data_IF_704629043371
#
_entry.id   IF_704629043371
#
_cell.length_a   1.000
_cell.length_b   1.000
_cell.length_c   1.000
_cell.angle_alpha   90.00
_cell.angle_beta   90.00
_cell.angle_gamma   90.00
#
_symmetry.space_group_name_H-M   'P 1'
#
loop_
_entity.id
_entity.type
_entity.pdbx_description
1 polymer ?
#
# COMPACT_ATOMS: atom_id res chain seq x y z
N UNK A 1 6.18 66.89 39.11
CA UNK A 1 5.41 66.02 39.67
C UNK A 1 4.69 65.38 38.07
N UNK A 2 5.28 65.53 36.72
CA UNK A 2 4.58 64.67 35.78
C UNK A 2 5.69 63.55 35.31
N UNK A 3 6.93 64.14 34.90
CA UNK A 3 8.17 63.39 34.43
C UNK A 3 7.91 61.70 34.93
N UNK A 4 7.65 61.09 36.65
CA UNK A 4 8.15 60.17 36.41
C UNK A 4 6.94 59.38 36.10
N UNK A 5 5.87 59.82 35.63
CA UNK A 5 4.48 58.98 34.77
C UNK A 5 4.71 58.16 33.98
N UNK A 6 5.76 59.06 32.67
CA UNK A 6 5.82 58.39 31.35
C UNK A 6 7.09 57.88 31.47
N UNK A 7 8.63 57.11 32.13
CA UNK A 7 9.54 56.59 32.35
C UNK A 7 8.47 55.22 33.06
N UNK A 8 7.74 55.15 33.76
CA UNK A 8 7.31 53.83 33.85
C UNK A 8 6.15 53.08 33.14
N UNK A 9 5.29 54.31 32.32
CA UNK A 9 4.62 53.69 31.21
C UNK A 9 5.60 53.24 30.11
N UNK A 10 6.55 53.92 29.61
CA UNK A 10 7.51 53.39 28.41
C UNK A 10 8.15 51.77 28.79
N UNK A 11 8.71 51.58 30.22
CA UNK A 11 9.58 50.25 30.72
C UNK A 11 8.12 49.51 30.37
N UNK A 12 6.66 49.72 31.03
CA UNK A 12 5.88 48.45 30.80
C UNK A 12 5.73 48.00 29.48
N UNK A 13 5.30 48.90 28.41
CA UNK A 13 5.52 48.68 27.22
C UNK A 13 6.43 48.35 26.01
N UNK A 14 7.65 48.37 27.07
CA UNK A 14 8.86 47.67 26.63
C UNK A 14 9.15 46.11 26.74
N UNK A 15 8.53 45.41 28.07
CA UNK A 15 8.73 44.19 28.79
C UNK A 15 7.58 43.08 28.01
N UNK A 16 6.72 43.89 28.22
CA UNK A 16 5.23 43.24 27.10
C UNK A 16 5.74 42.90 25.61
N UNK A 17 6.28 44.15 24.71
CA UNK A 17 6.27 43.81 23.49
C UNK A 17 7.64 42.54 23.18
N UNK A 18 8.84 42.15 24.15
CA UNK A 18 9.74 41.83 24.42
C UNK A 18 9.25 40.05 24.73
N UNK A 19 8.23 40.07 25.34
CA UNK A 19 7.67 38.95 25.74
C UNK A 19 6.45 37.87 24.69
N UNK A 20 6.17 38.85 23.98
CA UNK A 20 5.00 38.51 23.06
C UNK A 20 5.71 38.00 21.85
N UNK A 21 7.10 38.44 21.14
CA UNK A 21 7.97 38.30 20.34
C UNK A 21 8.83 36.79 20.40
N UNK A 22 9.13 36.47 21.74
CA UNK A 22 9.85 35.72 22.20
C UNK A 22 8.80 34.37 22.58
N UNK A 23 7.33 34.47 22.71
CA UNK A 23 6.29 33.24 22.29
C UNK A 23 6.13 32.98 21.08
N UNK A 24 5.83 33.88 20.29
CA UNK A 24 6.06 32.81 18.35
C UNK A 24 6.99 32.88 17.91
N UNK A 25 8.43 32.89 18.59
CA UNK A 25 9.56 32.31 17.94
C UNK A 25 9.69 30.88 18.58
N UNK A 26 9.39 30.53 19.68
CA UNK A 26 9.22 29.27 19.87
C UNK A 26 7.78 28.23 19.71
N UNK A 27 6.78 28.92 19.02
CA UNK A 27 5.47 27.99 18.43
C UNK A 27 5.93 27.58 17.25
N UNK A 28 7.10 28.16 16.76
CA UNK A 28 7.34 27.58 15.11
C UNK A 28 8.82 26.50 15.32
N UNK A 29 9.32 26.28 16.34
CA UNK A 29 10.50 24.97 16.87
C UNK A 29 9.89 23.90 17.02
N UNK A 30 8.58 23.61 18.10
CA UNK A 30 7.79 22.65 17.89
C UNK A 30 7.00 22.38 16.79
N UNK A 31 6.87 22.81 15.66
CA UNK A 31 6.34 22.53 14.44
C UNK A 31 7.28 21.39 13.71
N UNK A 32 6.69 19.77 13.44
CA UNK A 32 7.21 19.55 12.42
C UNK A 32 8.94 18.47 12.73
N UNK A 33 8.27 17.95 13.77
CA UNK A 33 9.19 16.49 13.13
C UNK A 33 8.33 15.44 12.70
N UNK A 34 8.48 16.02 11.00
CA UNK A 34 7.62 15.34 10.13
C UNK A 34 8.90 14.67 9.64
N UNK A 35 9.45 13.94 10.32
CA UNK A 35 10.00 12.85 9.30
C UNK A 35 9.67 12.82 7.59
N UNK A 36 9.86 13.47 6.99
CA UNK A 36 9.74 13.61 6.12
C UNK A 36 10.35 12.00 5.40
N UNK A 37 9.46 10.82 5.44
CA UNK A 37 9.23 9.86 4.67
C UNK A 37 8.98 9.56 3.29
N UNK A 38 10.13 9.97 2.56
CA UNK A 38 9.88 10.13 0.94
C UNK A 38 9.40 8.47 1.06
N UNK A 39 7.72 8.61 0.54
CA UNK A 39 7.09 8.02 -0.53
C UNK A 39 8.80 6.97 -1.75
N UNK A 40 8.59 5.39 -1.18
CA UNK A 40 9.78 4.82 -2.25
C UNK A 40 8.68 5.07 -3.30
N UNK A 41 9.81 5.17 -4.59
CA UNK A 41 9.06 5.11 -6.07
C UNK A 41 8.89 3.95 -6.29
N UNK A 42 7.71 3.83 -7.34
CA UNK A 42 6.57 2.69 -7.74
C UNK A 42 7.63 1.96 -8.87
N UNK A 43 7.12 0.92 -8.68
CA UNK A 43 7.17 -0.18 -10.12
C UNK A 43 6.43 -1.13 -10.26
N UNK A 44 6.09 -1.08 -11.72
CA UNK A 44 4.67 -2.47 -11.62
C UNK A 44 5.24 -3.16 -12.89
N UNK A 45 5.28 -4.49 -12.62
CA UNK A 45 5.61 -5.40 -13.59
C UNK A 45 4.00 -6.44 -13.97
N UNK A 46 3.91 -6.43 -15.12
CA UNK A 46 2.31 -6.61 -16.12
C UNK A 46 3.19 -8.00 -16.43
N UNK A 47 2.95 -9.43 -15.84
CA UNK A 47 3.47 -10.25 -16.75
C UNK A 47 2.13 -11.03 -17.78
N UNK A 48 2.23 -10.73 -18.74
CA UNK A 48 0.69 -10.91 -19.67
C UNK A 48 0.86 -12.18 -20.56
N UNK A 49 -0.56 -12.83 -20.54
CA UNK A 49 -0.36 -13.82 -21.17
C UNK A 49 -0.89 -13.71 -22.93
N UNK A 50 0.35 -13.79 -23.16
CA UNK A 50 -0.53 -13.66 -24.99
C UNK A 50 -0.35 -14.60 -25.98
N UNK A 51 -0.66 -16.32 -25.41
CA UNK A 51 -1.30 -17.25 -26.09
C UNK A 51 -2.82 -17.01 -26.70
N UNK A 52 -2.90 -17.94 -27.89
CA UNK A 52 -4.08 -17.87 -28.90
C UNK A 52 -5.36 -18.17 -28.11
N UNK A 53 -5.03 -18.97 -27.14
CA UNK A 53 -6.31 -18.97 -26.07
C UNK A 53 -7.22 -17.71 -25.72
N UNK A 54 -6.44 -16.30 -25.63
CA UNK A 54 -7.23 -15.57 -25.66
C UNK A 54 -7.52 -14.59 -26.68
N UNK A 55 -7.57 -15.56 -27.71
CA UNK A 55 -8.69 -14.79 -29.22
C UNK A 55 -9.63 -15.61 -28.89
N UNK A 56 -10.16 -16.15 -28.25
CA UNK A 56 -11.62 -17.31 -28.65
C UNK A 56 -10.79 -18.35 -29.09
N UNK A 57 -9.68 -18.73 -29.61
CA UNK A 57 -9.37 -20.48 -30.55
C UNK A 57 -8.95 -21.36 -28.86
N UNK A 58 -9.52 -22.28 -29.35
CA UNK A 58 -8.77 -23.49 -28.07
C UNK A 58 -9.97 -24.55 -28.52
N UNK A 59 -9.96 -25.52 -27.46
CA UNK A 59 -10.65 -26.38 -27.63
C UNK A 59 -12.13 -26.08 -27.04
N UNK A 60 -12.11 -24.97 -26.10
CA UNK A 60 -13.49 -24.34 -25.22
C UNK A 60 -13.61 -22.82 -26.15
N UNK A 61 -14.73 -22.76 -26.57
CA UNK A 61 -15.01 -21.19 -26.88
C UNK A 61 -15.28 -20.12 -26.32
N UNK A 62 -14.26 -19.62 -26.17
CA UNK A 62 -13.57 -18.38 -24.97
C UNK A 62 -13.96 -16.95 -26.08
N UNK A 63 -14.31 -15.74 -25.17
CA UNK A 63 -14.39 -14.29 -25.55
C UNK A 63 -12.98 -14.07 -26.08
N UNK A 64 -12.89 -13.76 -27.23
CA UNK A 64 -11.96 -12.56 -28.09
C UNK A 64 -12.07 -11.53 -27.04
N UNK A 65 -10.70 -11.94 -25.67
CA UNK A 65 -10.61 -10.66 -25.07
C UNK A 65 -8.99 -10.11 -25.39
N UNK A 66 -8.38 -10.07 -26.10
CA UNK A 66 -6.70 -9.70 -25.88
C UNK A 66 -6.80 -8.28 -26.37
N UNK A 67 -7.42 -7.55 -27.28
CA UNK A 67 -7.58 -6.52 -27.18
C UNK A 67 -8.14 -6.01 -26.38
N UNK A 68 -9.08 -5.73 -25.66
CA UNK A 68 -9.87 -5.94 -24.62
C UNK A 68 -8.93 -5.46 -23.32
N UNK A 69 -8.31 -6.62 -23.64
CA UNK A 69 -7.10 -6.71 -22.11
C UNK A 69 -5.93 -5.63 -22.71
N UNK A 70 -5.40 -5.74 -23.60
CA UNK A 70 -4.74 -4.67 -24.65
C UNK A 70 -5.25 -3.50 -23.74
N UNK A 71 -6.16 -3.06 -24.22
CA UNK A 71 -7.13 -1.51 -24.25
C UNK A 71 -6.99 -1.46 -22.01
N UNK A 72 -7.15 -2.15 -21.51
CA UNK A 72 -7.27 -2.43 -20.23
C UNK A 72 -5.64 -1.82 -19.53
N UNK A 73 -4.72 -2.29 -20.28
CA UNK A 73 -3.25 -2.23 -20.05
C UNK A 73 -2.83 -0.75 -20.34
N UNK A 74 -3.76 -0.46 -21.40
CA UNK A 74 -3.23 1.30 -21.63
C UNK A 74 -3.79 2.12 -20.84
N UNK A 75 -5.08 1.66 -20.55
CA UNK A 75 -5.83 2.74 -19.60
C UNK A 75 -5.64 2.41 -18.24
N UNK A 76 -4.83 1.52 -17.46
CA UNK A 76 -3.73 1.38 -16.22
C UNK A 76 -2.65 1.81 -16.66
N UNK A 77 -2.34 1.93 -17.46
CA UNK A 77 -0.88 2.65 -17.86
C UNK A 77 -0.22 4.52 -17.92
N UNK A 78 -2.20 4.94 -18.36
CA UNK A 78 -2.46 6.17 -18.38
C UNK A 78 -3.04 7.00 -17.42
N UNK A 79 -3.64 5.58 -16.59
CA UNK A 79 -3.94 6.45 -15.01
C UNK A 79 -2.89 6.74 -14.19
N UNK A 80 -1.67 6.35 -14.63
CA UNK A 80 -0.73 6.78 -13.65
C UNK A 80 0.03 7.98 -13.49
N UNK A 81 -0.44 8.74 -12.41
CA UNK A 81 0.31 10.23 -12.20
C UNK A 81 1.41 10.54 -11.49
N UNK A 82 2.48 9.31 -11.24
CA UNK A 82 3.87 9.41 -10.90
C UNK A 82 4.75 9.16 -12.04
N UNK A 83 5.64 10.31 -12.46
CA UNK A 83 6.28 10.15 -13.66
C UNK A 83 7.52 9.52 -13.57
N UNK A 84 7.77 9.17 -12.09
CA UNK A 84 8.57 8.42 -11.77
C UNK A 84 8.44 6.66 -11.74
N UNK A 85 7.25 6.27 -11.65
CA UNK A 85 7.03 4.87 -11.88
C UNK A 85 7.53 4.13 -13.27
N UNK A 86 8.46 3.46 -12.90
CA UNK A 86 8.83 2.60 -13.35
C UNK A 86 7.59 1.03 -14.08
N UNK A 87 7.53 0.97 -15.37
CA UNK A 87 6.65 -0.11 -15.77
C UNK A 87 7.44 -1.30 -16.67
N UNK A 88 7.43 -2.44 -16.43
CA UNK A 88 8.05 -3.69 -17.11
C UNK A 88 6.82 -4.45 -17.42
N UNK A 89 6.89 -5.16 -18.79
CA UNK A 89 5.63 -5.73 -19.46
C UNK A 89 5.67 -7.00 -19.83
N UNK A 90 5.91 -7.96 -19.67
CA UNK A 90 7.02 -9.54 -20.13
C UNK A 90 5.35 -10.55 -20.04
N UNK A 91 5.62 -10.17 -21.55
CA UNK A 91 4.51 -11.01 -22.41
C UNK A 91 4.99 -12.51 -22.82
N UNK A 92 3.94 -13.58 -22.31
CA UNK A 92 4.54 -14.56 -22.10
C UNK A 92 3.96 -15.99 -23.14
N UNK A 93 4.07 -17.06 -23.34
CA UNK A 93 3.48 -18.12 -23.76
C UNK A 93 3.91 -19.58 -22.83
N UNK A 94 4.91 -20.48 -23.60
CA UNK A 94 5.48 -21.49 -23.13
C UNK A 94 6.58 -20.99 -22.67
N UNK A 95 7.39 -19.53 -22.64
CA UNK A 95 8.52 -19.26 -22.54
C UNK A 95 7.71 -17.30 -22.12
N UNK A 96 8.67 -17.00 -21.42
CA UNK A 96 8.35 -15.21 -21.22
C UNK A 96 9.22 -14.85 -22.40
N UNK A 97 8.84 -13.86 -23.09
CA UNK A 97 9.52 -13.15 -23.87
C UNK A 97 9.98 -11.91 -23.70
N UNK A 98 10.91 -10.96 -24.18
CA UNK A 98 11.43 -9.90 -24.25
C UNK A 98 10.62 -8.83 -23.37
N UNK A 99 11.03 -8.08 -22.68
CA UNK A 99 10.05 -7.32 -21.88
C UNK A 99 9.75 -5.52 -22.47
N UNK A 100 8.71 -5.17 -22.47
CA UNK A 100 8.64 -4.32 -22.65
C UNK A 100 9.22 -3.25 -21.25
N UNK A 101 10.18 -2.12 -21.11
CA UNK A 101 10.45 -1.27 -20.08
C UNK A 101 10.72 0.03 -20.26
N UNK A 102 9.89 0.78 -19.21
CA UNK A 102 9.97 2.13 -19.41
C UNK A 102 9.54 3.36 -18.12
N UNK A 103 9.62 3.89 -18.30
CA UNK A 103 9.12 5.41 -17.23
C UNK A 103 7.82 5.50 -17.73
N UNK A 104 6.64 5.94 -16.47
CA UNK A 104 5.39 7.16 -17.08
C UNK A 104 6.04 8.26 -17.71
N UNK A 105 7.15 9.15 -17.07
CA UNK A 105 7.50 9.88 -18.17
C UNK A 105 7.56 9.77 -19.82
N UNK A 106 7.88 8.80 -20.37
CA UNK A 106 7.86 7.90 -21.38
C UNK A 106 6.60 7.24 -21.79
N UNK A 107 5.15 7.81 -21.29
CA UNK A 107 4.11 7.04 -21.32
C UNK A 107 3.76 6.30 -22.97
N UNK A 108 4.31 7.31 -23.96
CA UNK A 108 3.91 7.30 -25.32
C UNK A 108 4.19 6.26 -25.86
N UNK A 109 5.73 5.93 -25.69
CA UNK A 109 6.39 4.91 -25.65
C UNK A 109 6.02 3.65 -25.73
N UNK A 110 5.74 3.55 -24.19
CA UNK A 110 4.82 2.32 -23.57
C UNK A 110 3.86 1.90 -24.61
N UNK A 111 2.81 3.01 -24.52
CA UNK A 111 1.31 2.73 -24.92
C UNK A 111 1.90 2.40 -26.59
N UNK A 112 2.48 3.01 -27.28
CA UNK A 112 3.15 2.80 -28.17
C UNK A 112 3.49 0.87 -28.76
N UNK A 113 3.96 0.42 -27.34
CA UNK A 113 4.36 -0.66 -27.55
C UNK A 113 3.94 -1.87 -27.19
N UNK A 114 2.77 -1.34 -26.13
CA UNK A 114 1.22 -2.27 -26.08
C UNK A 114 0.17 -2.33 -27.30
N UNK A 115 0.49 -1.15 -27.82
CA UNK A 115 0.05 -1.13 -29.37
C UNK A 115 0.54 -2.97 -30.16
N UNK A 116 1.63 -2.62 -29.78
CA UNK A 116 2.26 -3.78 -30.52
C UNK A 116 2.12 -4.86 -30.39
N UNK A 117 1.77 -5.75 -29.23
CA UNK A 117 2.04 -6.72 -28.54
C UNK A 117 0.52 -7.49 -29.46
N UNK A 118 0.97 -8.88 -30.05
CA UNK A 118 0.20 -9.73 -30.35
C UNK A 118 0.00 -11.15 -30.11
N UNK A 119 -0.92 -11.80 -30.42
CA UNK A 119 -0.87 -13.33 -29.33
C UNK A 119 -0.27 -13.63 -30.40
N UNK A 120 0.80 -14.76 -29.75
CA UNK A 120 1.40 -15.79 -30.19
C UNK A 120 1.09 -17.39 -30.20
N UNK A 121 1.17 -18.56 -30.86
CA UNK A 121 0.81 -19.69 -30.72
C UNK A 121 1.54 -20.45 -29.35
N UNK A 122 1.41 -21.15 -28.94
CA UNK A 122 2.06 -21.45 -27.48
C UNK A 122 0.86 -21.93 -26.31
N UNK A 123 1.32 -22.82 -25.67
CA UNK A 123 0.76 -22.92 -24.21
C UNK A 123 0.93 -22.32 -23.40
N UNK A 124 0.73 -22.42 -21.84
CA UNK A 124 0.80 -21.64 -20.87
C UNK A 124 1.89 -21.82 -19.98
N UNK A 125 2.91 -21.06 -19.81
CA UNK A 125 3.67 -21.48 -18.98
C UNK A 125 3.74 -20.09 -17.87
N UNK A 126 2.64 -20.30 -16.75
CA UNK A 126 2.58 -19.65 -16.24
C UNK A 126 3.91 -19.40 -14.82
N UNK A 127 4.12 -21.04 -14.46
CA UNK A 127 5.82 -20.83 -13.45
C UNK A 127 6.22 -20.27 -13.47
N UNK A 128 7.03 -20.26 -15.04
CA UNK A 128 8.40 -19.33 -15.47
C UNK A 128 8.45 -18.07 -15.94
N UNK A 129 7.15 -17.46 -16.14
CA UNK A 129 6.73 -16.13 -16.72
C UNK A 129 6.80 -15.50 -15.23
N UNK A 130 6.20 -16.37 -13.84
CA UNK A 130 6.16 -16.00 -12.52
C UNK A 130 7.42 -15.65 -12.19
N UNK A 131 8.26 -16.87 -12.39
CA UNK A 131 10.01 -16.36 -12.15
C UNK A 131 10.25 -15.64 -12.70
N UNK A 132 10.67 -15.23 -13.79
CA UNK A 132 10.82 -14.52 -14.13
C UNK A 132 10.52 -12.73 -14.19
N UNK A 133 9.36 -12.74 -13.48
CA UNK A 133 8.82 -11.45 -12.47
C UNK A 133 9.21 -11.12 -11.58
N UNK A 134 9.86 -12.15 -10.48
CA UNK A 134 10.53 -12.11 -9.79
C UNK A 134 11.61 -11.34 -9.73
N UNK A 135 12.32 -11.84 -10.85
CA UNK A 135 13.38 -11.05 -10.76
C UNK A 135 13.47 -9.81 -11.40
N UNK A 136 12.14 -8.76 -11.45
CA UNK A 136 12.16 -7.90 -11.93
C UNK A 136 12.10 -6.65 -10.83
N UNK A 137 12.13 -7.49 -9.17
CA UNK A 137 11.84 -6.87 -8.36
C UNK A 137 12.95 -5.89 -8.14
N UNK A 138 12.50 -4.58 -7.76
CA UNK A 138 13.50 -3.72 -7.19
C UNK A 138 13.42 -3.32 -5.46
N UNK A 139 14.21 -3.88 -5.10
CA UNK A 139 14.56 -3.53 -3.62
C UNK A 139 14.58 -2.13 -2.80
N UNK A 140 14.77 -1.24 -3.80
CA UNK A 140 14.80 -0.17 -3.38
C UNK A 140 13.02 0.88 -3.73
N UNK A 141 11.85 -0.05 -4.47
CA UNK A 141 10.66 0.09 -4.64
C UNK A 141 9.73 -0.15 -3.83
N UNK A 142 8.61 0.27 -4.11
CA UNK A 142 7.11 -0.70 -4.60
C UNK A 142 6.98 -1.09 -5.58
N UNK A 143 7.43 -2.40 -5.02
CA UNK A 143 6.53 -3.14 -6.30
C UNK A 143 5.20 -3.72 -6.53
N UNK A 144 4.52 -3.70 -7.23
CA UNK A 144 3.34 -4.51 -7.91
C UNK A 144 3.90 -5.20 -8.84
N UNK A 145 3.45 -6.74 -8.61
CA UNK A 145 3.22 -7.83 -9.94
C UNK A 145 1.98 -8.35 -10.47
N UNK A 146 1.72 -8.15 -11.57
CA UNK A 146 0.48 -8.86 -12.11
C UNK A 146 0.90 -9.99 -13.09
N UNK A 147 -0.52 -10.96 -12.52
CA UNK A 147 -0.08 -11.99 -13.77
C UNK A 147 -1.25 -11.64 -14.22
N UNK A 148 -1.08 -11.68 -15.66
CA UNK A 148 -2.78 -11.56 -16.47
C UNK A 148 -2.86 -12.77 -16.85
N UNK A 149 -3.88 -13.81 -17.15
CA UNK A 149 -4.38 -15.09 -18.03
C UNK A 149 -5.28 -15.26 -18.07
N UNK A 150 -5.98 -16.13 -19.02
CA UNK A 150 -7.00 -16.33 -19.45
C UNK A 150 -7.30 -17.93 -19.12
N UNK A 151 -6.58 -18.68 -18.89
CA UNK A 151 -5.85 -20.20 -19.05
C UNK A 151 -5.27 -20.65 -18.02
N UNK A 152 -5.38 -21.32 -17.78
CA UNK A 152 -4.50 -22.66 -17.09
C UNK A 152 -3.20 -22.79 -17.71
N UNK A 153 -2.40 -22.59 -16.48
CA UNK A 153 -0.98 -23.64 -16.26
C UNK A 153 -1.17 -24.89 -16.86
N UNK A 154 0.27 -24.78 -17.93
CA UNK A 154 -0.57 -26.58 -18.96
C UNK A 154 0.89 -26.39 -19.55
N UNK A 155 2.17 -25.95 -19.35
CA UNK A 155 3.49 -26.10 -19.81
C UNK A 155 4.74 -25.72 -19.10
N UNK A 156 5.43 -26.53 -19.37
CA UNK A 156 6.64 -26.08 -18.49
C UNK A 156 6.99 -27.18 -17.10
N UNK A 157 7.03 -26.64 -16.17
CA UNK A 157 7.66 -27.15 -15.02
C UNK A 157 5.91 -28.15 -14.29
N UNK A 158 6.08 -28.80 -13.52
CA UNK A 158 4.69 -29.17 -12.91
C UNK A 158 3.99 -27.90 -12.25
N UNK A 159 2.53 -28.81 -11.64
CA UNK A 159 1.82 -27.54 -11.34
C UNK A 159 2.27 -27.20 -9.98
N UNK A 160 2.99 -28.41 -9.36
CA UNK A 160 3.31 -28.40 -7.77
C UNK A 160 4.40 -27.13 -7.78
N UNK A 161 4.83 -27.26 -8.91
CA UNK A 161 6.04 -26.11 -8.71
C UNK A 161 5.75 -24.72 -8.99
N UNK A 162 4.89 -24.15 -9.96
CA UNK A 162 4.01 -22.94 -9.79
C UNK A 162 3.40 -23.30 -8.20
N UNK A 163 2.25 -23.94 -7.52
CA UNK A 163 1.87 -23.64 -6.17
C UNK A 163 3.24 -23.73 -5.63
N UNK A 164 4.42 -23.81 -5.14
CA UNK A 164 5.39 -23.71 -4.42
C UNK A 164 5.76 -22.61 -4.67
N UNK A 165 6.09 -22.18 -5.66
CA UNK A 165 6.65 -20.77 -6.42
C UNK A 165 5.62 -19.23 -5.68
N UNK A 166 4.11 -19.48 -5.70
CA UNK A 166 3.28 -18.82 -5.25
C UNK A 166 3.04 -18.69 -3.43
N UNK A 167 3.13 -20.23 -2.66
CA UNK A 167 3.54 -20.37 -1.62
C UNK A 167 4.54 -19.14 -1.06
N UNK A 168 5.03 -19.37 -1.66
CA UNK A 168 6.63 -18.54 -1.16
C UNK A 168 6.93 -17.51 -1.43
N UNK A 169 5.72 -16.61 -1.81
CA UNK A 169 5.31 -15.10 -2.33
C UNK A 169 5.31 -14.61 -0.96
N UNK A 170 4.79 -15.17 0.30
CA UNK A 170 4.58 -13.98 1.80
C UNK A 170 5.92 -14.32 2.11
N UNK A 171 6.66 -15.04 2.43
CA UNK A 171 8.11 -15.39 2.71
C UNK A 171 8.97 -13.99 2.14
N UNK A 172 9.02 -14.39 0.34
CA UNK A 172 10.00 -13.41 -0.37
C UNK A 172 9.48 -11.67 0.18
N UNK A 173 8.04 -11.24 0.48
CA UNK A 173 7.78 -10.24 0.77
C UNK A 173 7.49 -9.37 1.80
N UNK A 174 7.87 -10.32 3.04
CA UNK A 174 7.83 -10.40 4.15
C UNK A 174 9.24 -8.94 4.52
N UNK A 175 8.30 -8.01 5.36
CA UNK A 175 8.87 -6.83 5.44
C UNK A 175 9.19 -5.91 4.42
N UNK A 176 8.82 -6.09 2.99
CA UNK A 176 9.34 -5.11 2.02
C UNK A 176 7.72 -4.85 1.49
N UNK A 177 7.81 -3.66 0.56
CA UNK A 177 6.65 -3.27 -0.32
C UNK A 177 6.67 -4.12 -1.34
N UNK A 178 6.45 -5.08 -1.44
CA UNK A 178 6.41 -6.02 -2.78
C UNK A 178 5.04 -6.57 -2.58
N UNK A 179 4.33 -6.75 -3.61
CA UNK A 179 2.73 -6.90 -3.90
C UNK A 179 2.17 -7.62 -5.01
N UNK A 180 1.35 -8.48 -4.69
CA UNK A 180 1.49 -9.26 -5.88
C UNK A 180 -0.69 -9.48 -6.33
N UNK A 181 -0.47 -9.43 -7.64
CA UNK A 181 -2.39 -9.43 -8.17
C UNK A 181 -1.84 -10.94 -9.03
N UNK A 182 -2.89 -12.15 -8.97
CA UNK A 182 -3.16 -12.81 -9.88
C UNK A 182 -4.33 -12.58 -10.34
N UNK A 183 -4.26 -12.21 -11.80
CA UNK A 183 -5.57 -12.13 -11.93
C UNK A 183 -5.81 -12.93 -13.30
N UNK A 184 -7.16 -13.12 -12.99
CA UNK A 184 -7.72 -14.39 -13.82
C UNK A 184 -9.32 -13.82 -14.95
N UNK A 185 -8.48 -13.16 -16.57
CA UNK A 185 -9.18 -12.55 -16.96
C UNK A 185 -10.61 -13.29 -17.86
N UNK A 186 -10.62 -14.64 -17.47
CA UNK A 186 -11.51 -15.61 -17.78
C UNK A 186 -12.04 -16.15 -16.80
N UNK A 187 -13.37 -17.06 -16.77
CA UNK A 187 -13.26 -18.28 -15.77
C UNK A 187 -12.96 -19.40 -16.12
N UNK A 188 -11.70 -19.57 -17.14
CA UNK A 188 -11.36 -20.54 -17.26
C UNK A 188 -10.30 -20.47 -16.75
N UNK A 189 -9.47 -19.37 -16.53
CA UNK A 189 -8.38 -19.27 -15.54
C UNK A 189 -8.19 -19.97 -14.06
N UNK A 190 -9.29 -20.26 -14.15
CA UNK A 190 -10.03 -20.43 -12.21
C UNK A 190 -9.78 -22.04 -11.82
N UNK A 191 -8.76 -22.14 -10.81
CA UNK A 191 -7.83 -23.00 -10.77
C UNK A 191 -8.02 -23.17 -9.09
N UNK A 192 -8.94 -24.13 -8.55
CA UNK A 192 -9.10 -23.64 -7.35
C UNK A 192 -7.99 -23.48 -6.42
N UNK A 193 -7.07 -24.50 -6.26
CA UNK A 193 -5.88 -24.88 -5.80
C UNK A 193 -5.05 -23.41 -5.76
N UNK A 194 -5.04 -22.47 -6.94
CA UNK A 194 -4.41 -21.43 -7.26
C UNK A 194 -5.13 -20.56 -6.10
N UNK A 195 -6.26 -20.35 -6.42
CA UNK A 195 -7.26 -19.59 -5.21
C UNK A 195 -7.06 -19.66 -3.78
N UNK A 196 -7.02 -20.90 -3.41
CA UNK A 196 -7.13 -21.64 -2.14
C UNK A 196 -5.50 -20.81 -1.33
N UNK A 197 -4.39 -20.90 -2.57
CA UNK A 197 -3.06 -20.21 -1.81
C UNK A 197 -3.12 -18.76 -1.94
N UNK A 198 -3.49 -17.86 -2.89
CA UNK A 198 -3.82 -16.69 -3.05
C UNK A 198 -4.39 -16.11 -2.02
N UNK A 199 -5.56 -16.82 -1.21
CA UNK A 199 -6.31 -16.52 -0.16
C UNK A 199 -5.80 -16.42 1.15
N UNK A 200 -4.58 -17.11 1.05
CA UNK A 200 -3.88 -17.41 2.63
C UNK A 200 -2.37 -17.14 2.32
N UNK A 201 -1.96 -16.33 1.22
CA UNK A 201 -0.77 -15.85 0.71
C UNK A 201 -1.03 -14.31 1.30
N UNK A 202 -0.30 -14.01 2.45
CA UNK A 202 -0.21 -12.36 2.45
C UNK A 202 0.32 -11.63 1.30
N UNK A 203 0.25 -10.14 1.30
CA UNK A 203 0.33 -9.39 0.12
C UNK A 203 0.17 -10.03 -1.35
N UNK A 204 -0.75 -10.78 -1.18
CA UNK A 204 -0.86 -11.37 -2.67
C UNK A 204 -2.83 -10.87 -2.73
N UNK A 205 -3.27 -10.97 -4.05
CA UNK A 205 -4.75 -10.78 -4.05
C UNK A 205 -5.03 -11.98 -5.27
N UNK A 206 -6.31 -12.11 -5.18
CA UNK A 206 -6.95 -13.16 -6.77
C UNK A 206 -8.05 -11.60 -7.01
N UNK A 207 -7.86 -11.51 -8.74
CA UNK A 207 -8.80 -10.77 -9.20
C UNK A 207 -9.63 -11.57 -10.30
N UNK A 208 -11.09 -11.63 -10.15
CA UNK A 208 -11.56 -12.38 -11.43
C UNK A 208 -12.38 -10.83 -12.16
N UNK A 209 -11.82 -10.34 -12.88
CA UNK A 209 -11.96 -9.12 -13.90
C UNK A 209 -11.09 -9.21 -14.80
N UNK A 210 -11.57 -8.81 -16.09
CA UNK A 210 -11.13 -8.37 -17.40
C UNK A 210 -10.48 -6.91 -17.27
N UNK A 211 -10.80 -6.12 -16.11
CA UNK A 211 -10.49 -5.00 -15.86
C UNK A 211 -9.27 -4.74 -14.81
N UNK A 212 -7.79 -4.19 -15.89
CA UNK A 212 -6.77 -4.20 -15.02
C UNK A 212 -6.58 -2.80 -14.02
N UNK A 213 -7.23 -2.18 -14.38
CA UNK A 213 -7.03 -0.56 -14.02
C UNK A 213 -7.55 -0.75 -12.16
N UNK A 214 -6.46 -1.57 -11.56
CA UNK A 214 -6.66 -1.46 -10.14
C UNK A 214 -6.24 -0.37 -9.53
N UNK A 215 -7.25 0.10 -8.35
CA UNK A 215 -6.59 1.38 -7.81
C UNK A 215 -6.22 0.86 -6.67
N UNK A 216 -4.74 1.52 -5.96
CA UNK A 216 -3.61 0.96 -4.90
C UNK A 216 -4.54 2.38 -3.95
N UNK A 217 -4.39 2.10 -2.76
CA UNK A 217 -4.23 3.02 -1.67
C UNK A 217 -2.98 2.65 -0.58
N UNK A 218 -2.20 3.01 -0.87
CA UNK A 218 -1.09 3.03 -0.12
C UNK A 218 -0.81 3.77 1.49
N UNK A 219 -0.30 3.34 1.92
CA UNK A 219 0.29 3.90 3.21
C UNK A 219 1.86 3.29 4.09
N UNK A 220 2.34 3.79 5.08
CA UNK A 220 3.24 3.32 5.54
C UNK A 220 3.24 1.62 5.98
N UNK A 221 3.92 0.51 5.92
CA UNK A 221 4.56 -0.38 6.48
C UNK A 221 4.78 -0.21 8.36
N UNK A 222 5.15 1.07 8.46
CA UNK A 222 5.59 1.30 9.51
C UNK A 222 5.20 2.59 10.20
N UNK A 223 3.79 2.50 11.48
CA UNK A 223 4.05 3.57 11.68
C UNK A 223 4.48 3.73 13.55
N UNK A 224 4.85 5.01 13.44
CA UNK A 224 4.91 5.18 15.38
C UNK A 224 4.36 6.10 15.83
N UNK A 225 3.91 6.20 17.00
CA UNK A 225 2.77 6.85 17.69
C UNK A 225 3.23 7.35 19.49
N UNK A 226 3.48 8.50 20.01
CA UNK A 226 3.81 8.51 21.22
C UNK A 226 2.38 8.92 22.20
N UNK A 227 1.75 8.00 22.50
CA UNK A 227 0.41 8.31 23.38
C UNK A 227 0.15 8.74 24.63
N UNK A 228 1.85 9.43 25.06
CA UNK A 228 1.83 9.86 26.43
C UNK A 228 0.99 11.36 26.91
N UNK A 229 1.05 12.34 25.62
CA UNK A 229 0.39 13.34 25.95
C UNK A 229 -1.33 13.33 25.05
N UNK A 230 -1.00 12.51 23.83
CA UNK A 230 -1.93 12.88 22.78
C UNK A 230 -1.90 11.38 22.30
N UNK A 231 -3.60 10.86 22.44
CA UNK A 231 -3.47 10.00 22.13
C UNK A 231 -4.39 9.54 20.27
N UNK A 232 -4.73 10.82 19.76
CA UNK A 232 -5.27 11.14 18.44
C UNK A 232 -4.10 11.24 17.27
N UNK A 233 -4.44 9.65 16.56
CA UNK A 233 -2.97 9.76 15.28
C UNK A 233 -3.85 10.09 13.78
N UNK A 234 -3.00 10.36 12.86
CA UNK A 234 -3.71 10.40 11.52
C UNK A 234 -2.26 8.84 10.53
N UNK A 235 -2.98 8.31 9.94
CA UNK A 235 -2.27 7.69 9.11
C UNK A 235 -3.00 8.14 7.50
N UNK A 236 -2.12 8.55 6.84
CA UNK A 236 -2.12 8.96 5.93
C UNK A 236 -2.05 7.69 4.76
N UNK A 237 -2.98 8.37 3.70
CA UNK A 237 -3.21 7.12 2.05
C UNK A 237 -2.77 7.83 1.18
N UNK A 238 -1.90 7.52 0.15
CA UNK A 238 -1.87 8.03 -0.97
C UNK A 238 -2.30 6.70 -2.10
N UNK A 239 -3.50 7.53 -3.19
CA UNK A 239 -4.06 6.85 -4.04
C UNK A 239 -3.48 7.09 -5.37
N UNK A 240 -2.94 5.98 -6.31
CA UNK A 240 -2.29 5.47 -7.26
C UNK A 240 -3.17 6.09 -8.56
N UNK A 241 -4.62 5.75 -8.20
CA UNK A 241 -6.06 6.29 -9.49
C UNK A 241 -6.14 7.13 -8.93
N UNK A 242 -6.27 8.78 -9.39
CA UNK A 242 -7.14 9.94 -9.18
C UNK A 242 -8.70 9.66 -9.49
N UNK A 243 -8.78 8.89 -10.12
CA UNK A 243 -10.80 9.00 -10.85
C UNK A 243 -10.81 7.53 -9.37
N UNK A 244 -10.09 6.99 -8.73
CA UNK A 244 -10.68 5.93 -7.27
C UNK A 244 -12.15 6.72 -6.79
N UNK A 245 -12.98 5.84 -6.30
CA UNK A 245 -14.41 6.62 -6.27
C UNK A 245 -13.41 6.67 -4.39
N UNK A 246 -13.16 7.88 -3.80
CA UNK A 246 -13.23 8.08 -2.30
C UNK A 246 -14.11 8.32 -1.15
N UNK A 247 -15.16 8.95 -1.79
CA UNK A 247 -16.60 9.57 -1.22
C UNK A 247 -17.40 8.22 -0.20
N UNK A 248 -17.13 7.05 -1.03
CA UNK A 248 -17.62 6.21 -0.40
C UNK A 248 -17.21 4.57 0.33
N UNK A 249 -15.58 5.34 0.78
CA UNK A 249 -14.19 4.26 1.27
C UNK A 249 -14.36 4.59 2.36
N UNK A 250 -15.55 3.47 3.39
CA UNK A 250 -15.17 3.61 4.64
C UNK A 250 -14.07 2.56 5.06
N UNK A 251 -13.09 3.57 5.99
CA UNK A 251 -11.92 2.65 6.71
C UNK A 251 -12.00 2.80 8.08
N UNK A 252 -11.86 1.26 8.41
CA UNK A 252 -11.53 0.97 9.79
C UNK A 252 -10.50 0.47 10.23
N UNK A 253 -10.15 0.51 11.74
CA UNK A 253 -8.64 0.32 12.13
C UNK A 253 -9.20 -0.81 13.13
N UNK A 254 -8.15 -1.60 13.40
CA UNK A 254 -8.20 -2.86 14.31
C UNK A 254 -7.19 -3.00 14.78
N UNK A 255 -6.36 -3.19 15.90
CA UNK A 255 -5.66 -3.25 16.29
C UNK A 255 -5.48 -5.30 16.67
N UNK A 256 -4.45 -5.51 16.64
CA UNK A 256 -4.17 -7.46 17.10
C UNK A 256 -4.54 -7.15 18.75
N UNK A 257 -5.29 -8.27 18.88
CA UNK A 257 -5.57 -8.45 20.44
C UNK A 257 -4.21 -8.51 21.39
N UNK A 258 -4.48 -7.62 22.12
CA UNK A 258 -3.33 -7.74 23.47
C UNK A 258 -3.76 -6.87 24.66
N UNK A 259 -3.33 -7.06 25.46
CA UNK A 259 -3.71 -6.21 26.65
C UNK A 259 -3.56 -5.15 26.86
N UNK A 260 -2.77 -4.18 26.07
CA UNK A 260 -2.70 -3.22 26.91
C UNK A 260 -3.29 -2.20 25.70
N UNK A 261 -3.28 -1.91 24.68
CA UNK A 261 -3.76 -1.24 23.77
C UNK A 261 -5.51 -1.82 22.83
N UNK A 262 -6.42 -0.53 22.72
CA UNK A 262 -7.36 -0.76 21.87
C UNK A 262 -7.70 0.67 20.51
N UNK A 263 -8.17 0.58 19.80
CA UNK A 263 -8.43 1.41 18.96
C UNK A 263 -9.97 2.33 19.31
N UNK A 264 -9.91 2.81 20.27
CA UNK A 264 -11.30 3.34 20.51
C UNK A 264 -12.23 4.42 19.70
N UNK A 265 -11.41 4.85 18.23
CA UNK A 265 -12.28 5.75 17.60
C UNK A 265 -11.69 5.58 16.10
N UNK A 266 -12.10 5.93 15.32
CA UNK A 266 -11.75 5.55 13.89
C UNK A 266 -12.81 6.54 13.15
N UNK A 267 -11.94 8.11 11.98
CA UNK A 267 -12.66 8.81 11.51
C UNK A 267 -11.89 8.79 10.33
N UNK A 268 -12.99 8.29 9.13
CA UNK A 268 -12.43 7.77 7.50
C UNK A 268 -12.49 9.39 7.17
N UNK A 269 -11.35 9.91 6.81
CA UNK A 269 -11.27 10.76 5.66
C UNK A 269 -10.70 11.00 4.46
N UNK A 270 -11.19 9.59 3.40
CA UNK A 270 -10.42 9.19 2.66
C UNK A 270 -10.32 10.12 1.28
N UNK A 271 -11.36 11.08 1.17
CA UNK A 271 -11.04 12.17 0.02
C UNK A 271 -10.20 13.27 0.56
N UNK A 272 -9.39 13.28 2.01
CA UNK A 272 -8.32 14.02 1.75
C UNK A 272 -6.79 13.58 2.38
N UNK A 273 -7.44 12.28 1.95
CA UNK A 273 -6.17 11.07 1.87
C UNK A 273 -5.94 10.69 3.26
N UNK A 274 -6.44 10.52 4.26
CA UNK A 274 -5.93 10.13 5.85
C UNK A 274 -7.42 9.83 6.54
N UNK A 275 -6.86 8.40 7.28
CA UNK A 275 -7.95 8.01 8.98
C UNK A 275 -6.88 8.51 10.14
N UNK A 276 -8.09 9.57 10.98
CA UNK A 276 -8.35 9.58 12.23
C UNK A 276 -8.29 8.56 13.34
N UNK A 277 -7.58 8.06 14.00
CA UNK A 277 -7.44 7.24 14.88
C UNK A 277 -7.50 8.12 16.88
N UNK A 278 -8.00 7.04 17.58
CA UNK A 278 -7.74 7.18 18.78
C UNK A 278 -7.15 5.74 19.61
N UNK A 279 -5.72 5.58 20.35
CA UNK A 279 -5.58 4.75 21.09
C UNK A 279 -5.51 4.49 22.80
N UNK A 280 -6.33 3.57 22.74
CA UNK A 280 -6.95 3.74 24.88
C UNK A 280 -6.22 3.21 25.15
N UNK A 281 -5.51 3.37 26.04
CA UNK A 281 -4.32 2.04 27.38
C UNK A 281 -6.09 1.36 28.19
N UNK A 282 -5.77 0.36 27.79
CA UNK A 282 -6.62 -0.58 28.77
C UNK A 282 -6.39 -1.24 30.27
N UNK A 283 -4.99 -0.03 30.69
CA UNK A 283 -4.45 -0.44 32.00
C UNK A 283 -4.14 0.71 32.11
N UNK A 284 -3.54 1.34 33.90
CA UNK A 284 -3.06 2.12 33.90
C UNK A 284 -1.72 2.26 33.76
N UNK A 285 -1.35 3.85 33.46
CA UNK A 285 0.05 4.46 32.69
C UNK A 285 1.53 3.83 32.67
N UNK A 286 1.39 3.24 34.50
CA UNK A 286 2.60 2.82 35.30
C UNK A 286 2.37 1.44 34.52
N UNK A 287 1.68 0.08 34.22
CA UNK A 287 1.49 -0.48 33.76
C UNK A 287 1.57 -0.89 32.02
N UNK A 288 1.21 0.03 31.31
CA UNK A 288 1.70 0.54 30.36
C UNK A 288 3.30 0.27 29.64
N UNK A 289 3.23 -0.58 28.55
CA UNK A 289 4.68 -0.87 28.31
C UNK A 289 5.27 0.46 27.87
N UNK A 290 6.45 0.68 27.95
CA UNK A 290 7.37 2.04 27.30
C UNK A 290 7.49 2.32 25.96
N UNK A 291 7.87 0.98 25.23
CA UNK A 291 7.54 0.91 24.03
C UNK A 291 7.06 -0.71 23.52
N UNK A 292 6.09 -0.64 22.91
CA UNK A 292 5.40 -2.03 22.28
C UNK A 292 5.32 -1.58 20.84
N UNK A 293 5.41 -2.92 20.16
CA UNK A 293 4.59 -2.71 18.30
C UNK A 293 3.45 -3.74 18.32
N UNK A 294 2.52 -3.04 17.75
CA UNK A 294 1.41 -4.19 17.47
C UNK A 294 1.06 -3.65 16.03
N UNK A 295 0.51 -5.47 15.37
CA UNK A 295 -0.22 -5.09 14.13
C UNK A 295 -1.53 -4.21 14.12
N UNK A 296 -1.29 -3.22 13.21
CA UNK A 296 -2.51 -2.06 12.53
C UNK A 296 -2.99 -2.98 11.52
N UNK A 297 -4.74 -3.42 11.77
CA UNK A 297 -5.23 -3.96 10.44
C UNK A 297 -6.28 -2.93 10.06
N UNK A 298 -6.32 -2.62 8.54
CA UNK A 298 -7.39 -1.57 7.78
C UNK A 298 -8.38 -2.48 7.47
N UNK A 299 -9.37 -2.38 7.56
CA UNK A 299 -10.53 -2.87 7.22
C UNK A 299 -11.42 -1.75 6.33
N UNK A 300 -11.77 -2.62 5.41
CA UNK A 300 -13.07 -2.15 4.60
C UNK A 300 -13.42 -3.02 4.12
N UNK A 301 -15.09 -2.48 3.12
CA UNK A 301 -15.74 -3.37 2.39
C UNK A 301 -15.35 -3.39 0.84
N UNK A 302 -14.57 -4.53 1.24
CA UNK A 302 -13.93 -5.52 0.28
C UNK A 302 -14.95 -6.15 -1.01
N UNK A 303 -16.09 -5.87 -1.10
CA UNK A 303 -17.39 -6.26 -1.60
C UNK A 303 -17.36 -5.21 -2.37
N UNK A 304 -17.41 -4.36 -1.84
CA UNK A 304 -18.13 -2.51 -2.34
C UNK A 304 -16.95 -2.10 -3.35
N UNK A 305 -15.32 -2.28 -2.77
CA UNK A 305 -14.80 -1.83 -3.17
C UNK A 305 -13.46 -2.88 -4.22
N UNK A 306 -14.01 -4.26 -4.79
CA UNK A 306 -13.36 -5.07 -4.90
C UNK A 306 -12.22 -4.56 -6.09
N UNK A 307 -12.33 -3.71 -6.85
CA UNK A 307 -10.82 -3.10 -7.37
C UNK A 307 -10.22 -2.05 -6.82
N UNK A 308 -10.15 -1.84 -4.93
CA UNK A 308 -9.45 -0.92 -4.19
C UNK A 308 -8.59 -1.65 -3.46
N UNK A 309 -7.68 -1.91 -3.52
CA UNK A 309 -6.77 -2.41 -2.66
C UNK A 309 -5.22 -1.18 -1.84
N UNK A 310 -5.90 -1.92 -0.40
CA UNK A 310 -5.01 -1.12 0.40
C UNK A 310 -3.26 -1.93 0.97
N UNK A 311 -2.35 -1.37 0.53
CA UNK A 311 -1.17 -1.76 0.54
C UNK A 311 -0.09 -1.13 1.31
N UNK A 312 0.40 -1.83 2.59
CA UNK A 312 -0.22 -2.50 3.17
C UNK A 312 -1.64 -3.02 3.67
N UNK A 313 -2.29 -4.03 3.65
CA UNK A 313 -3.08 -3.86 4.75
C UNK A 313 -3.35 -3.89 6.53
N UNK A 314 -1.70 -4.37 6.58
CA UNK A 314 -1.28 -4.43 8.11
C UNK A 314 -0.13 -3.64 8.34
N UNK A 315 -0.25 -3.14 9.08
CA UNK A 315 1.16 -1.45 9.58
C UNK A 315 1.33 -2.11 10.86
N UNK A 316 2.84 -2.20 10.78
CA UNK A 316 3.08 -2.54 12.10
C UNK A 316 3.22 -0.78 13.02
N UNK A 317 2.68 -0.84 13.96
CA UNK A 317 1.98 0.26 14.76
C UNK A 317 2.88 0.23 16.00
N UNK A 318 4.35 0.89 16.01
CA UNK A 318 5.32 1.14 17.33
C UNK A 318 4.41 2.29 18.39
N UNK A 319 4.11 1.62 19.17
CA UNK A 319 3.21 2.95 20.13
C UNK A 319 4.62 2.76 21.46
N UNK A 320 4.56 4.37 21.80
CA UNK A 320 5.70 4.92 22.56
C UNK A 320 4.90 5.61 23.64
N UNK A 321 5.10 5.11 24.82
CA UNK A 321 4.61 5.70 26.00
C UNK A 321 5.94 6.82 26.62
N UNK A 322 6.26 7.35 26.30
CA UNK A 322 7.73 8.36 26.81
C UNK A 322 7.27 9.44 27.07
N UNK A 323 7.29 9.43 28.59
CA UNK A 323 6.69 11.06 29.41
C UNK A 323 7.42 10.65 30.80
N UNK A 324 7.11 11.81 31.27
CA UNK A 324 7.52 11.87 32.96
C UNK A 324 6.21 10.60 33.64
N UNK A 325 6.93 10.04 34.36
CA UNK A 325 6.29 9.15 35.29
C UNK A 325 6.87 9.56 36.77
N UNK A 326 5.44 9.69 37.40
CA UNK A 326 5.82 10.08 39.06
C UNK A 326 5.72 8.65 39.63
N UNK A 327 6.67 8.01 40.33
CA UNK A 327 6.80 7.39 40.85
C UNK A 327 6.65 7.32 42.42
N UNK A 328 5.25 6.98 43.10
CA UNK A 328 5.15 7.36 44.53
C UNK A 328 5.34 5.93 45.06
N UNK A 329 7.00 5.97 46.43
CA UNK A 329 7.57 5.09 46.69
C UNK A 329 6.81 5.39 48.38
N UNK A 330 6.04 4.19 48.51
CA UNK A 330 5.23 4.61 49.64
C UNK A 330 6.34 3.64 51.01
N UNK A 331 6.99 4.47 51.98
CA UNK A 331 7.36 3.81 52.79
C UNK A 331 7.17 2.42 53.19
N UNK A 332 7.91 1.69 53.61
CA UNK A 332 7.33 0.10 54.68
C UNK A 332 7.46 0.51 55.89
N UNK A 333 5.83 0.63 56.47
CA UNK A 333 5.93 0.73 57.91
C UNK A 333 6.21 -0.30 58.60
N UNK A 334 7.39 0.32 59.65
CA UNK A 334 7.76 -0.96 60.88
C UNK A 334 7.33 -1.81 61.50
#
# INVERSE_FOLDING_TARGET
MIDLFDEIVMNIRFVLGLQVTFVIFFSIIYGSNVSAQVFPKEKRIYLVDVTASMTGKGVVKTPDIFNKVKDELKNAVMSINDVNTEIVIIPFTNVPHSSIRGLISNRDSLISAIDKLSVRPGDTNIADAWSHGIQEIDSTRINFIFMLTDGLHNYGPEKEALYDRLENWSSFARGHYYFAFYVMLTPNAREQKICDIVDKTEQMWLIESSDVNISFVSTYLNAKANIYDNKERSLPFRFSNPDAPRDNLKVDLKLEPNPYYEISYVGSNMDRGFVNFKIKGLKPLMELPIKTTLRLHILYDKEKNYLTFFTPEVVNLTILNHGTRIMIIKPIGK
#
